data_IF_956052003445
#
_entry.id   IF_956052003445
#
_cell.length_a   1.000
_cell.length_b   1.000
_cell.length_c   1.000
_cell.angle_alpha   90.00
_cell.angle_beta   90.00
_cell.angle_gamma   90.00
#
_symmetry.space_group_name_H-M   'P 1'
#
loop_
_entity.id
_entity.type
_entity.pdbx_description
1 polymer ?
#
# COMPACT_ATOMS: atom_id res chain seq x y z
N UNK A 1 17.97 -23.61 -24.08
CA UNK A 1 17.51 -22.37 -25.35
C UNK A 1 17.07 -21.33 -24.23
N UNK A 2 17.57 -19.70 -24.27
CA UNK A 2 17.75 -19.18 -23.95
C UNK A 2 16.60 -17.73 -24.38
N UNK A 3 15.81 -17.47 -23.97
CA UNK A 3 14.76 -16.31 -24.41
C UNK A 3 14.87 -14.72 -23.95
N UNK A 4 15.38 -14.00 -24.14
CA UNK A 4 15.66 -12.75 -24.08
C UNK A 4 14.55 -11.72 -24.05
N UNK A 5 14.05 -11.54 -22.85
CA UNK A 5 13.60 -10.32 -22.25
C UNK A 5 14.03 -8.92 -22.62
N UNK A 6 13.51 -7.76 -23.77
CA UNK A 6 13.73 -6.71 -23.54
C UNK A 6 12.64 -5.77 -23.49
N UNK A 7 12.82 -4.97 -22.15
CA UNK A 7 12.09 -4.10 -21.69
C UNK A 7 12.07 -2.76 -22.77
N UNK A 8 10.90 -1.61 -22.82
CA UNK A 8 10.61 -0.97 -23.45
C UNK A 8 11.45 -0.99 -25.43
N UNK A 9 11.16 -2.26 -25.93
CA UNK A 9 12.02 -2.74 -27.28
C UNK A 9 11.99 -1.46 -28.43
N UNK A 10 11.50 -0.86 -28.55
CA UNK A 10 10.89 0.59 -29.12
C UNK A 10 12.54 1.77 -28.78
N UNK A 11 13.06 1.31 -27.63
CA UNK A 11 13.81 1.93 -27.53
C UNK A 11 14.91 1.94 -28.60
N UNK A 12 14.97 0.26 -28.93
CA UNK A 12 16.44 0.26 -30.03
C UNK A 12 15.77 0.38 -31.40
N UNK A 13 14.72 0.81 -31.55
CA UNK A 13 13.94 1.09 -32.79
C UNK A 13 13.91 2.15 -33.47
N UNK A 14 13.73 2.98 -32.24
CA UNK A 14 13.54 4.63 -32.49
C UNK A 14 14.56 5.42 -33.59
N UNK A 15 14.23 6.92 -34.01
CA UNK A 15 15.02 7.80 -34.30
C UNK A 15 16.51 7.67 -34.71
N UNK A 16 17.18 6.52 -35.16
CA UNK A 16 18.66 6.67 -35.53
C UNK A 16 19.65 6.47 -34.91
N UNK A 17 19.22 6.82 -33.33
CA UNK A 17 20.01 6.40 -32.45
C UNK A 17 21.13 5.40 -31.54
N UNK A 18 20.72 4.07 -32.12
CA UNK A 18 20.91 3.07 -31.93
C UNK A 18 21.08 2.14 -33.31
N UNK A 19 22.14 1.44 -33.77
CA UNK A 19 21.87 0.75 -34.66
C UNK A 19 21.75 -1.27 -34.51
N UNK A 20 21.36 -1.04 -33.50
CA UNK A 20 21.12 -2.41 -32.66
C UNK A 20 19.73 -3.03 -33.36
N UNK A 21 19.14 -2.25 -33.89
CA UNK A 21 17.69 -2.63 -34.45
C UNK A 21 18.30 -4.13 -35.72
N UNK A 22 19.18 -2.98 -36.55
CA UNK A 22 20.11 -3.65 -37.88
C UNK A 22 20.70 -5.11 -37.07
N UNK A 23 21.33 -4.81 -36.11
CA UNK A 23 21.87 -6.42 -35.69
C UNK A 23 20.84 -7.34 -35.58
N UNK A 24 19.73 -6.85 -34.29
CA UNK A 24 18.78 -7.70 -34.23
C UNK A 24 18.10 -8.78 -35.37
N UNK A 25 17.98 -7.99 -36.60
CA UNK A 25 17.27 -8.44 -37.60
C UNK A 25 17.21 -9.69 -38.30
N UNK A 26 19.04 -10.17 -38.63
CA UNK A 26 19.34 -11.05 -39.10
C UNK A 26 19.40 -12.12 -38.00
N UNK A 27 19.62 -11.41 -36.71
CA UNK A 27 19.35 -12.97 -35.84
C UNK A 27 18.08 -13.76 -35.60
N UNK A 28 17.37 -12.45 -35.64
CA UNK A 28 15.55 -13.14 -35.64
C UNK A 28 14.66 -13.82 -36.44
N UNK A 29 15.69 -13.43 -37.79
CA UNK A 29 15.12 -13.62 -39.22
C UNK A 29 15.56 -15.45 -39.04
N UNK A 30 16.74 -15.56 -38.66
CA UNK A 30 17.54 -16.80 -38.45
C UNK A 30 16.92 -17.57 -37.77
N UNK A 31 16.19 -17.16 -36.34
CA UNK A 31 15.80 -18.31 -35.66
C UNK A 31 16.37 -18.30 -34.61
N UNK A 32 17.83 -18.03 -34.95
CA UNK A 32 18.78 -18.01 -33.68
C UNK A 32 18.87 -17.31 -32.28
N UNK A 33 17.95 -16.33 -32.13
CA UNK A 33 17.60 -15.54 -30.91
C UNK A 33 16.10 -15.44 -30.73
N UNK A 34 15.78 -15.78 -30.11
CA UNK A 34 14.52 -15.70 -29.12
C UNK A 34 14.79 -14.92 -27.76
N UNK A 35 12.98 -14.13 -28.17
CA UNK A 35 13.37 -12.70 -27.33
C UNK A 35 11.61 -12.21 -27.25
N UNK A 36 10.71 -12.23 -26.17
CA UNK A 36 10.07 -11.29 -25.39
C UNK A 36 9.99 -9.45 -25.22
N UNK A 37 9.35 -8.91 -26.02
CA UNK A 37 9.90 -7.50 -25.98
C UNK A 37 8.63 -6.80 -25.90
N UNK A 38 8.50 -5.98 -24.65
CA UNK A 38 7.51 -5.09 -23.95
C UNK A 38 8.01 -3.59 -24.91
N UNK A 39 6.92 -3.28 -25.16
CA UNK A 39 6.62 -1.73 -25.47
C UNK A 39 4.88 -0.98 -25.16
N UNK A 40 4.48 0.02 -25.39
CA UNK A 40 3.35 0.51 -25.47
C UNK A 40 2.78 0.56 -27.01
N UNK A 41 1.43 0.48 -27.12
CA UNK A 41 0.79 0.43 -28.21
C UNK A 41 0.93 1.13 -29.34
N UNK A 42 1.03 3.04 -28.69
CA UNK A 42 1.38 3.75 -29.40
C UNK A 42 2.92 3.86 -30.15
N UNK A 43 3.45 3.06 -29.18
CA UNK A 43 5.11 2.81 -30.09
C UNK A 43 5.42 1.58 -30.87
N UNK A 44 5.09 0.43 -30.64
CA UNK A 44 4.79 -0.21 -31.27
C UNK A 44 3.78 -0.31 -32.47
N UNK A 45 2.71 1.18 -32.69
CA UNK A 45 2.47 1.22 -34.11
C UNK A 45 3.28 2.57 -34.66
N UNK A 46 4.31 3.25 -33.87
CA UNK A 46 5.14 4.01 -34.96
C UNK A 46 6.49 3.54 -35.43
N UNK A 47 7.28 2.20 -34.27
CA UNK A 47 8.12 1.91 -35.00
C UNK A 47 8.80 0.31 -34.77
N UNK A 48 7.75 -0.42 -34.61
CA UNK A 48 7.74 -1.87 -34.79
C UNK A 48 6.73 -2.07 -36.44
N UNK A 49 5.59 -1.34 -36.43
CA UNK A 49 4.49 -2.37 -37.60
C UNK A 49 4.66 -1.45 -38.32
N UNK A 50 5.26 -0.17 -38.19
CA UNK A 50 6.25 0.57 -39.47
C UNK A 50 7.07 -0.21 -40.41
N UNK A 51 7.73 -0.92 -39.79
CA UNK A 51 8.74 -1.57 -40.47
C UNK A 51 8.48 -3.20 -40.40
N UNK A 52 8.37 -3.60 -41.89
CA UNK A 52 7.92 -4.43 -42.16
C UNK A 52 8.87 -6.17 -42.30
N UNK A 53 10.20 -5.90 -41.52
CA UNK A 53 11.40 -7.10 -41.13
C UNK A 53 10.53 -7.18 -39.74
N UNK A 54 10.50 -6.37 -38.74
CA UNK A 54 9.88 -6.63 -37.49
C UNK A 54 8.80 -6.89 -37.39
N UNK A 55 7.44 -6.31 -37.95
CA UNK A 55 6.35 -7.24 -37.52
C UNK A 55 5.94 -9.02 -38.23
N UNK A 56 6.48 -9.09 -39.08
CA UNK A 56 6.72 -10.32 -39.13
C UNK A 56 7.40 -11.83 -38.50
N UNK A 57 8.20 -10.68 -37.87
CA UNK A 57 8.72 -11.92 -36.89
C UNK A 57 8.59 -11.21 -35.03
N UNK A 58 7.56 -10.74 -35.12
CA UNK A 58 6.65 -10.55 -33.93
C UNK A 58 5.29 -10.74 -33.87
N UNK A 59 4.84 -11.38 -32.64
CA UNK A 59 3.31 -11.80 -32.38
C UNK A 59 2.98 -10.80 -31.31
N UNK A 60 1.97 -10.10 -31.82
CA UNK A 60 1.87 -9.17 -30.69
C UNK A 60 0.97 -9.68 -30.04
N UNK A 61 0.96 -9.46 -28.77
CA UNK A 61 0.54 -10.17 -27.23
C UNK A 61 -0.37 -8.70 -26.31
N UNK A 62 -1.20 -8.56 -26.79
CA UNK A 62 -1.88 -7.31 -26.11
C UNK A 62 -2.03 -7.93 -24.11
N UNK A 63 -1.07 -6.92 -23.31
CA UNK A 63 -1.56 -7.09 -22.05
C UNK A 63 -2.35 -5.74 -21.70
N UNK A 64 -3.44 -6.05 -21.13
CA UNK A 64 -4.60 -4.92 -20.69
C UNK A 64 -4.19 -4.29 -19.64
N UNK A 65 -4.61 -3.56 -19.25
CA UNK A 65 -4.58 -2.86 -16.85
C UNK A 65 -5.95 -3.94 -17.04
N UNK A 66 -5.56 -4.91 -15.46
CA UNK A 66 -6.38 -5.22 -14.63
C UNK A 66 -7.97 -4.76 -14.38
N UNK A 67 -9.25 -5.27 -14.38
CA UNK A 67 -10.02 -4.33 -13.54
C UNK A 67 -9.75 -4.84 -11.88
N UNK A 68 -10.51 -3.82 -11.07
CA UNK A 68 -10.30 -3.61 -10.16
C UNK A 68 -10.34 -4.77 -8.93
N UNK A 69 -10.91 -5.74 -9.39
CA UNK A 69 -11.00 -7.12 -8.87
C UNK A 69 -9.98 -8.17 -9.19
N UNK A 70 -9.47 -8.15 -10.46
CA UNK A 70 -8.45 -8.88 -10.90
C UNK A 70 -7.33 -8.50 -10.03
N UNK A 71 -7.33 -6.77 -9.89
CA UNK A 71 -6.31 -6.39 -9.45
C UNK A 71 -5.97 -6.86 -7.48
N UNK A 72 -7.70 -7.17 -6.77
CA UNK A 72 -7.40 -6.63 -5.76
C UNK A 72 -6.95 -8.52 -5.34
N UNK A 73 -7.31 -9.33 -6.81
CA UNK A 73 -6.64 -11.07 -6.28
C UNK A 73 -5.22 -11.08 -6.68
N UNK A 74 -4.79 -9.98 -7.85
CA UNK A 74 -3.40 -9.60 -7.58
C UNK A 74 -2.34 -9.36 -6.13
N UNK A 75 -3.02 -8.29 -5.22
CA UNK A 75 -2.52 -8.65 -4.56
C UNK A 75 -2.87 -9.18 -3.10
N UNK A 76 -3.75 -9.65 -3.12
CA UNK A 76 -3.90 -11.20 -2.65
C UNK A 76 -2.43 -11.88 -2.28
N UNK A 77 -2.38 -12.04 -3.72
CA UNK A 77 -0.94 -13.17 -4.03
C UNK A 77 -0.32 -12.26 -3.54
N UNK A 78 0.38 -11.12 -3.48
CA UNK A 78 1.41 -10.30 -3.17
C UNK A 78 1.21 -10.32 -1.82
N UNK A 79 0.26 -9.98 -1.22
CA UNK A 79 0.09 -9.92 0.63
C UNK A 79 1.12 -10.46 1.18
N UNK A 80 1.58 -11.79 1.00
CA UNK A 80 2.15 -12.34 2.31
C UNK A 80 3.74 -11.76 1.96
N UNK A 81 4.28 -11.81 1.12
CA UNK A 81 5.52 -11.20 0.75
C UNK A 81 5.45 -9.84 1.15
N UNK A 82 4.91 -8.61 1.19
CA UNK A 82 4.70 -7.29 1.61
C UNK A 82 4.80 -7.85 3.34
N UNK A 83 3.98 -8.24 3.92
CA UNK A 83 3.91 -8.14 5.13
C UNK A 83 5.07 -9.39 5.66
N UNK A 84 5.70 -10.18 4.81
CA UNK A 84 7.06 -10.35 5.54
C UNK A 84 8.17 -9.52 5.72
N UNK A 85 8.27 -8.79 3.96
CA UNK A 85 9.01 -7.51 3.73
C UNK A 85 8.98 -6.53 4.92
N UNK A 86 7.92 -6.24 4.96
CA UNK A 86 7.76 -4.68 6.24
C UNK A 86 7.53 -5.20 7.78
N UNK A 87 7.77 -6.42 7.92
CA UNK A 87 6.71 -7.15 9.36
C UNK A 87 5.65 -6.33 9.77
N UNK A 88 4.53 -6.45 9.11
CA UNK A 88 2.96 -5.79 9.27
C UNK A 88 2.03 -6.67 9.00
N UNK A 89 1.07 -6.92 9.50
CA UNK A 89 -0.37 -7.36 8.78
C UNK A 89 -1.27 -6.47 7.96
N UNK A 90 -1.39 -7.16 6.97
CA UNK A 90 -2.30 -6.70 5.62
C UNK A 90 -3.66 -6.95 5.51
N UNK A 91 -4.67 -6.07 6.10
CA UNK A 91 -6.39 -6.82 5.86
C UNK A 91 -7.01 -7.11 4.37
N UNK A 92 -7.56 -7.87 4.35
CA UNK A 92 -8.34 -7.78 2.93
C UNK A 92 -8.86 -6.59 2.40
N UNK A 93 -9.42 -5.94 3.30
CA UNK A 93 -9.69 -4.22 3.43
C UNK A 93 -9.43 -3.78 2.93
N UNK A 94 -7.73 -3.47 3.19
CA UNK A 94 -6.69 -2.73 2.68
C UNK A 94 -6.40 -3.00 1.42
N UNK A 95 -6.37 -4.03 0.72
CA UNK A 95 -6.41 -4.38 -0.15
C UNK A 95 -7.43 -3.79 -1.34
N UNK A 96 -8.60 -4.06 -1.01
CA UNK A 96 -9.98 -3.66 -1.81
C UNK A 96 -9.97 -2.30 -1.82
N UNK A 97 -9.78 -1.17 -0.68
CA UNK A 97 -9.44 -0.17 -0.51
C UNK A 97 -8.60 0.70 -1.65
N UNK A 98 -7.18 0.01 -1.56
CA UNK A 98 -6.13 0.64 -2.30
C UNK A 98 -6.28 0.35 -3.77
N UNK A 99 -6.79 -0.95 -4.58
CA UNK A 99 -7.40 -1.02 -5.55
C UNK A 99 -8.61 -0.20 -6.13
N UNK A 100 -9.48 0.20 -5.10
CA UNK A 100 -10.31 1.41 -5.66
C UNK A 100 -10.02 2.52 -5.75
N UNK A 101 -9.12 3.33 -4.61
CA UNK A 101 -8.64 4.67 -4.18
C UNK A 101 -7.47 4.76 -5.66
N UNK A 102 -6.63 3.88 -5.89
CA UNK A 102 -5.64 3.44 -7.11
C UNK A 102 -6.59 4.09 -8.36
N UNK A 103 -7.47 3.46 -8.61
CA UNK A 103 -8.04 3.29 -9.73
C UNK A 103 -8.79 4.79 -9.54
N UNK A 104 -9.17 5.26 -9.05
CA UNK A 104 -10.37 6.31 -8.82
C UNK A 104 -9.26 7.82 -9.06
N UNK A 105 -8.31 7.64 -8.14
CA UNK A 105 -7.35 9.16 -7.92
C UNK A 105 -6.33 9.29 -8.04
N UNK A 106 -5.54 7.98 -8.42
CA UNK A 106 -4.09 7.95 -9.19
C UNK A 106 -3.73 8.14 -10.49
N UNK A 107 -4.83 8.74 -11.63
CA UNK A 107 -5.46 8.00 -13.03
C UNK A 107 -3.87 8.46 -13.91
N UNK A 108 -2.94 8.93 -13.31
CA UNK A 108 -1.77 9.25 -13.88
C UNK A 108 -0.98 7.76 -13.80
N UNK A 109 -1.07 6.93 -12.78
CA UNK A 109 -0.31 5.77 -13.15
C UNK A 109 -1.72 4.18 -13.33
N UNK A 110 -1.11 3.53 -13.88
CA UNK A 110 -2.32 2.22 -14.01
C UNK A 110 -2.18 1.26 -13.48
N UNK A 111 -3.23 0.13 -12.99
CA UNK A 111 -3.17 -0.75 -11.90
C UNK A 111 -2.84 -2.28 -12.95
N UNK A 112 -2.18 -2.54 -12.30
CA UNK A 112 -2.03 -3.00 -10.63
C UNK A 112 -1.20 -2.16 -9.82
N UNK A 113 0.07 -1.50 -10.77
CA UNK A 113 0.96 -1.09 -10.15
C UNK A 113 0.72 0.26 -9.25
N UNK A 114 -0.57 0.79 -9.64
CA UNK A 114 -0.30 2.24 -8.72
C UNK A 114 -1.15 1.60 -7.10
N UNK A 115 -1.53 0.73 -7.30
CA UNK A 115 -2.49 -0.17 -6.38
C UNK A 115 -1.15 -0.89 -5.15
N UNK A 116 -0.26 -1.50 -5.79
CA UNK A 116 0.76 -1.92 -5.14
C UNK A 116 1.40 -0.65 -4.24
N UNK A 117 1.68 0.32 -5.23
CA UNK A 117 2.37 1.33 -4.63
C UNK A 117 1.89 1.80 -2.93
N UNK A 118 0.41 1.72 -3.19
CA UNK A 118 -0.05 2.31 -2.23
C UNK A 118 -0.01 1.24 -0.82
N UNK A 119 -0.07 0.00 -1.33
CA UNK A 119 0.16 -0.97 -0.06
C UNK A 119 1.67 -0.77 0.26
N UNK A 120 2.61 -0.66 -0.59
CA UNK A 120 3.78 -0.68 0.10
C UNK A 120 4.00 0.49 1.07
N UNK A 121 3.20 1.53 0.05
CA UNK A 121 3.86 2.85 1.17
C UNK A 121 3.37 2.85 2.65
N UNK A 122 1.71 2.41 2.42
CA UNK A 122 1.40 2.00 3.54
C UNK A 122 1.97 0.99 4.84
N UNK A 123 2.39 0.32 4.13
CA UNK A 123 3.26 -0.85 5.03
C UNK A 123 3.93 -0.37 5.51
N UNK A 124 5.42 0.21 4.41
CA UNK A 124 6.51 1.18 5.41
C UNK A 124 5.95 2.12 6.04
N UNK A 125 4.75 2.64 5.75
CA UNK A 125 4.43 3.53 7.01
C UNK A 125 4.02 2.99 8.26
N UNK A 126 3.18 1.63 8.47
CA UNK A 126 3.19 1.04 9.10
C UNK A 126 4.17 0.39 9.96
N UNK A 127 5.29 0.32 9.29
CA UNK A 127 6.28 -0.54 9.78
C UNK A 127 7.43 0.63 10.89
N UNK A 128 7.59 1.89 10.10
CA UNK A 128 8.58 2.65 10.94
C UNK A 128 6.97 3.18 11.98
N UNK A 129 6.39 3.67 11.72
CA UNK A 129 5.35 4.11 13.24
C UNK A 129 5.95 2.74 14.39
N UNK A 130 5.25 1.23 13.70
CA UNK A 130 5.90 0.29 15.29
C UNK A 130 7.87 0.23 15.59
N UNK A 131 8.22 0.48 14.90
CA UNK A 131 9.97 0.62 14.81
C UNK A 131 10.14 2.22 15.97
N UNK A 132 9.46 2.94 15.88
CA UNK A 132 8.93 4.00 16.64
C UNK A 132 8.67 3.65 18.24
N UNK A 133 9.37 4.01 19.19
CA UNK A 133 8.92 4.14 20.59
C UNK A 133 7.23 4.91 20.65
N UNK A 134 6.30 4.16 21.53
CA UNK A 134 5.03 5.16 21.90
C UNK A 134 5.69 6.77 22.30
N UNK A 135 4.79 7.81 21.92
CA UNK A 135 4.94 8.96 22.56
C UNK A 135 4.83 9.06 23.62
N UNK A 136 4.08 8.26 24.90
CA UNK A 136 4.07 8.61 26.17
C UNK A 136 5.53 7.60 26.56
N UNK A 137 6.12 6.79 26.50
CA UNK A 137 7.41 5.78 26.60
C UNK A 137 8.49 6.89 26.07
N UNK A 138 8.73 7.19 24.88
CA UNK A 138 9.69 8.26 25.12
C UNK A 138 9.77 9.16 25.63
N UNK A 139 8.52 9.90 26.35
CA UNK A 139 9.13 10.85 26.72
C UNK A 139 8.96 11.08 28.33
N UNK A 140 8.43 10.12 28.96
CA UNK A 140 8.82 9.68 30.35
C UNK A 140 9.99 8.65 30.37
N UNK A 141 10.48 8.54 29.08
CA UNK A 141 12.00 7.70 29.20
C UNK A 141 12.72 8.95 29.34
N UNK A 142 12.64 9.83 28.53
CA UNK A 142 13.75 11.22 28.52
C UNK A 142 13.38 12.11 29.82
N UNK A 143 12.21 12.04 30.61
CA UNK A 143 11.95 12.23 32.19
C UNK A 143 13.08 11.60 32.62
N UNK A 144 12.73 10.66 32.94
CA UNK A 144 13.83 9.78 34.19
C UNK A 144 14.87 9.67 33.97
N UNK A 145 15.97 10.03 32.40
CA UNK A 145 17.43 10.47 31.96
C UNK A 145 17.51 11.81 32.24
N UNK A 146 16.51 12.75 32.51
CA UNK A 146 17.31 13.91 32.94
C UNK A 146 16.65 13.81 34.37
N UNK A 147 16.47 13.37 35.19
CA UNK A 147 16.29 13.29 36.79
C UNK A 147 17.53 12.46 37.15
N UNK A 148 17.74 11.44 36.36
CA UNK A 148 19.41 10.71 37.11
C UNK A 148 20.07 11.27 36.85
N UNK A 149 20.21 12.51 35.72
CA UNK A 149 21.36 13.30 35.30
C UNK A 149 20.95 14.03 36.78
N UNK A 150 19.81 14.53 36.94
CA UNK A 150 19.91 15.46 38.31
C UNK A 150 20.35 15.15 39.63
N UNK A 151 19.65 13.50 39.59
CA UNK A 151 20.35 13.12 40.84
C UNK A 151 21.53 13.03 41.12
N UNK A 152 22.50 12.45 39.99
CA UNK A 152 24.03 12.15 39.85
C UNK A 152 24.34 13.58 39.97
N UNK A 153 24.21 14.78 39.68
CA UNK A 153 24.53 16.30 39.76
C UNK A 153 24.76 16.63 41.97
N UNK A 154 23.53 16.45 42.07
CA UNK A 154 22.53 16.92 43.10
C UNK A 154 23.55 15.69 44.43
N UNK A 155 24.06 14.81 44.10
CA UNK A 155 24.66 13.69 45.22
C UNK A 155 26.11 14.02 44.97
N UNK A 156 26.81 14.50 44.10
CA UNK A 156 28.40 15.02 44.35
C UNK A 156 28.03 16.07 45.59
N UNK A 157 27.19 16.83 45.51
CA UNK A 157 26.91 18.12 46.11
C UNK A 157 26.25 18.09 47.43
N UNK A 158 25.76 16.82 48.04
CA UNK A 158 25.04 16.30 48.90
C UNK A 158 25.07 17.41 49.80
N UNK A 159 26.46 17.46 50.34
CA UNK A 159 26.60 18.08 51.56
C UNK A 159 27.00 19.44 51.73
N UNK A 160 26.40 20.21 50.64
CA UNK A 160 26.99 21.64 50.47
C UNK A 160 25.97 22.65 51.50
N UNK A 161 25.04 22.05 51.38
CA UNK A 161 23.77 22.68 51.77
C UNK A 161 22.33 21.93 52.02
N UNK A 162 21.28 21.96 53.38
CA UNK A 162 20.37 21.78 53.43
C UNK A 162 19.74 22.05 52.82
N UNK A 163 19.62 22.59 51.79
CA UNK A 163 18.55 22.62 50.51
C UNK A 163 18.61 21.67 49.15
N UNK A 164 19.95 21.10 49.18
CA UNK A 164 20.52 20.15 48.30
C UNK A 164 20.08 18.86 48.71
N UNK A 165 20.21 18.53 49.59
CA UNK A 165 19.35 17.59 50.31
C UNK A 165 17.42 17.16 50.03
N UNK A 166 16.97 18.11 50.75
CA UNK A 166 15.65 18.16 50.08
C UNK A 166 15.15 17.94 48.47
N UNK A 167 16.30 18.61 47.67
CA UNK A 167 16.18 18.82 46.32
C UNK A 167 16.38 17.08 45.95
N UNK A 168 17.31 16.63 46.10
CA UNK A 168 17.55 15.19 45.44
C UNK A 168 16.78 14.00 46.23
N UNK A 169 16.12 14.32 47.30
CA UNK A 169 14.86 13.45 48.03
C UNK A 169 13.52 13.53 47.05
N UNK A 170 13.29 15.06 46.98
CA UNK A 170 12.24 15.54 45.38
C UNK A 170 12.42 14.48 44.28
N UNK A 171 13.53 14.73 43.50
CA UNK A 171 14.09 14.13 42.66
C UNK A 171 14.26 12.64 42.35
N UNK A 172 14.37 11.98 43.60
CA UNK A 172 14.53 10.65 43.65
C UNK A 172 13.16 10.13 43.82
N UNK A 173 11.93 10.93 44.46
CA UNK A 173 10.81 10.46 44.67
C UNK A 173 10.19 10.78 43.03
N UNK A 174 10.23 12.00 42.36
CA UNK A 174 9.52 11.95 40.85
C UNK A 174 10.61 10.58 39.85
N UNK A 175 11.44 10.34 40.14
CA UNK A 175 12.34 9.42 39.58
C UNK A 175 11.08 8.00 39.86
N UNK A 176 11.23 7.54 41.31
CA UNK A 176 10.52 6.63 41.38
C UNK A 176 9.16 6.51 41.22
N UNK A 177 8.48 7.74 41.18
CA UNK A 177 7.01 7.53 40.34
C UNK A 177 6.95 7.36 39.20
N UNK A 178 7.66 8.25 38.20
CA UNK A 178 7.44 7.74 36.95
C UNK A 178 8.37 6.52 36.65
N UNK A 179 9.33 5.83 36.99
CA UNK A 179 9.84 4.61 36.70
C UNK A 179 8.47 3.79 37.19
N UNK A 180 7.47 3.68 38.27
CA UNK A 180 6.35 2.56 38.81
C UNK A 180 5.39 2.81 37.84
N UNK A 181 5.21 4.01 36.96
CA UNK A 181 4.28 4.41 36.09
C UNK A 181 4.97 3.67 34.60
N UNK A 182 6.10 3.50 34.25
CA UNK A 182 6.48 3.13 33.03
C UNK A 182 6.94 1.94 32.92
N UNK A 183 7.19 1.14 33.58
CA UNK A 183 7.80 -0.57 33.91
C UNK A 183 5.82 -1.14 33.21
N UNK A 184 4.99 -0.83 34.03
CA UNK A 184 3.72 -1.51 32.96
C UNK A 184 3.44 -1.12 31.80
N UNK A 185 4.08 0.34 30.94
CA UNK A 185 3.97 0.11 29.48
C UNK A 185 5.21 0.06 29.02
N UNK A 186 6.50 -0.52 29.74
CA UNK A 186 7.41 -1.22 29.10
C UNK A 186 7.11 -2.54 28.81
N UNK A 187 6.98 -3.30 29.92
CA UNK A 187 5.81 -4.46 29.73
C UNK A 187 5.06 -4.90 28.66
N UNK A 188 4.01 -4.57 28.50
CA UNK A 188 2.91 -4.34 27.87
C UNK A 188 3.61 -3.95 26.07
N UNK A 189 4.52 -3.38 26.22
CA UNK A 189 5.22 -3.07 24.57
C UNK A 189 5.99 -3.95 24.42
N UNK A 190 6.90 -4.44 25.18
CA UNK A 190 7.73 -5.17 24.71
C UNK A 190 7.00 -6.72 24.59
N UNK A 191 6.10 -7.06 24.96
CA UNK A 191 4.96 -8.30 25.04
C UNK A 191 4.61 -8.13 23.62
N UNK A 192 3.65 -6.77 23.38
CA UNK A 192 3.28 -6.87 22.10
C UNK A 192 4.12 -6.95 20.80
N UNK A 193 5.47 -6.34 20.92
CA UNK A 193 6.75 -6.31 19.84
C UNK A 193 6.88 -7.45 19.99
N UNK A 194 6.90 -8.84 21.18
CA UNK A 194 7.30 -10.35 20.86
C UNK A 194 6.41 -10.98 20.10
N UNK A 195 5.17 -10.86 20.46
CA UNK A 195 3.99 -11.32 19.61
C UNK A 195 4.30 -10.80 17.92
N UNK A 196 4.49 -9.82 17.68
CA UNK A 196 4.37 -9.58 16.35
C UNK A 196 6.05 -9.82 16.01
N UNK A 197 6.92 -10.32 16.40
CA UNK A 197 7.82 -10.34 16.02
C UNK A 197 8.07 -12.50 16.09
N UNK A 198 7.83 -12.84 16.45
CA UNK A 198 7.18 -14.79 16.31
C UNK A 198 6.35 -14.25 15.03
N UNK A 199 5.12 -13.97 14.86
CA UNK A 199 4.75 -13.94 14.13
C UNK A 199 5.45 -13.77 12.56
N UNK A 200 5.70 -13.04 12.17
CA UNK A 200 6.85 -12.25 11.23
C UNK A 200 7.81 -13.52 11.06
N UNK A 201 8.69 -13.92 11.89
CA UNK A 201 9.37 -14.90 11.79
C UNK A 201 8.50 -16.64 11.13
N UNK A 202 7.64 -16.89 12.01
CA UNK A 202 6.61 -17.91 11.52
C UNK A 202 6.36 -17.84 9.84
N UNK A 203 5.90 -16.73 9.94
CA UNK A 203 5.52 -16.38 8.09
C UNK A 203 6.74 -16.50 7.74
N UNK A 204 8.06 -15.42 7.69
CA UNK A 204 9.12 -15.79 6.52
C UNK A 204 9.58 -17.73 7.19
N UNK A 205 9.22 -18.49 7.53
CA UNK A 205 9.93 -19.70 7.78
C UNK A 205 9.45 -20.11 6.66
N UNK A 206 7.93 -19.67 6.64
CA UNK A 206 6.90 -20.56 5.82
C UNK A 206 7.03 -20.36 4.34
N UNK A 207 7.45 -18.87 3.92
CA UNK A 207 7.88 -19.04 2.53
C UNK A 207 9.31 -19.26 2.18
N UNK A 208 9.72 -19.76 3.01
CA UNK A 208 11.07 -20.37 3.10
C UNK A 208 10.92 -21.90 2.48
N UNK A 209 9.83 -22.74 3.61
CA UNK A 209 9.65 -23.90 3.59
C UNK A 209 8.64 -24.38 1.98
N UNK A 210 8.05 -23.20 1.36
CA UNK A 210 7.37 -23.20 0.15
C UNK A 210 8.48 -23.19 -0.98
N UNK A 211 9.36 -22.12 -1.28
CA UNK A 211 10.39 -21.82 -1.82
C UNK A 211 10.89 -23.22 -1.75
N UNK A 212 11.29 -23.92 -0.87
CA UNK A 212 12.23 -25.27 0.01
C UNK A 212 10.91 -26.33 -1.23
N UNK A 213 9.47 -26.68 -0.78
CA UNK A 213 8.99 -27.27 -1.82
C UNK A 213 8.65 -27.47 -3.53
N UNK A 214 8.81 -26.19 -3.63
CA UNK A 214 8.83 -25.70 -5.08
C UNK A 214 9.98 -26.16 -5.53
N UNK A 215 11.36 -26.07 -4.96
CA UNK A 215 12.63 -26.47 -5.65
C UNK A 215 12.68 -28.13 -5.24
N UNK A 216 12.42 -28.88 -4.26
CA UNK A 216 12.31 -30.16 -4.33
C UNK A 216 11.57 -30.97 -5.66
N UNK A 217 10.49 -30.35 -5.68
CA UNK A 217 9.11 -30.49 -7.11
C UNK A 217 10.09 -30.95 -8.09
N UNK A 218 10.49 -29.32 -8.85
CA UNK A 218 11.46 -29.00 -10.04
C UNK A 218 12.87 -30.34 -9.95
N UNK A 219 13.03 -30.54 -8.97
CA UNK A 219 14.23 -32.04 -8.52
C UNK A 219 13.85 -33.50 -9.03
N UNK A 220 12.35 -32.96 -8.93
CA UNK A 220 11.47 -34.66 -8.47
C UNK A 220 11.91 -35.53 -7.10
N UNK A 221 12.46 -34.74 -6.30
CA UNK A 221 12.58 -35.37 -4.39
C UNK A 221 11.19 -35.33 -4.17
N UNK A 222 10.32 -36.90 -4.44
CA UNK A 222 9.33 -36.72 -3.94
C UNK A 222 8.80 -36.52 -2.68
N UNK A 223 9.90 -37.45 -1.62
CA UNK A 223 9.93 -37.49 -0.10
C UNK A 223 10.28 -35.80 0.50
N UNK A 224 10.88 -35.50 0.26
CA UNK A 224 10.92 -33.81 0.72
C UNK A 224 9.73 -33.16 0.42
N UNK A 225 9.13 -33.36 -0.46
CA UNK A 225 7.76 -32.86 -1.20
C UNK A 225 6.68 -33.06 -0.37
N UNK A 226 6.70 -34.31 0.08
CA UNK A 226 5.96 -35.08 0.78
C UNK A 226 5.99 -34.64 2.33
N UNK A 227 7.03 -34.49 3.23
CA UNK A 227 7.43 -34.20 4.10
C UNK A 227 6.90 -32.49 4.38
N UNK A 228 7.45 -31.66 3.55
CA UNK A 228 7.21 -30.25 3.33
C UNK A 228 5.70 -29.83 3.32
N UNK A 229 4.81 -30.30 2.26
CA UNK A 229 4.10 -30.32 1.95
C UNK A 229 2.60 -30.90 3.01
N UNK A 230 2.60 -31.84 3.53
CA UNK A 230 1.85 -32.43 4.14
C UNK A 230 1.82 -32.47 5.69
N UNK A 231 3.37 -31.93 6.43
CA UNK A 231 3.35 -31.79 7.34
C UNK A 231 3.71 -30.54 8.14
N UNK A 232 5.14 -29.96 7.51
CA UNK A 232 5.81 -28.73 7.79
C UNK A 232 5.46 -27.85 7.36
N UNK A 233 4.35 -27.40 6.28
CA UNK A 233 4.02 -26.35 5.70
C UNK A 233 2.23 -26.37 6.59
N UNK A 234 1.85 -27.17 6.71
CA UNK A 234 0.43 -27.21 7.82
C UNK A 234 0.73 -27.06 8.93
N UNK A 235 1.60 -27.54 9.63
CA UNK A 235 1.82 -26.82 11.12
C UNK A 235 2.19 -25.90 11.64
N UNK A 236 2.63 -25.38 10.25
CA UNK A 236 3.68 -23.61 10.25
C UNK A 236 2.40 -22.76 10.31
N UNK A 237 1.32 -23.53 9.07
CA UNK A 237 0.29 -22.24 9.05
C UNK A 237 -1.06 -22.26 10.35
N UNK A 238 -0.89 -23.17 10.47
CA UNK A 238 -1.53 -23.90 11.98
C UNK A 238 -0.96 -22.99 13.02
N UNK A 239 0.10 -22.62 13.36
CA UNK A 239 0.64 -21.82 14.47
C UNK A 239 0.53 -20.41 14.15
N UNK A 240 0.91 -19.95 12.73
CA UNK A 240 0.70 -18.69 12.44
C UNK A 240 -0.93 -18.37 12.33
N UNK A 241 -1.82 -18.93 12.42
CA UNK A 241 -3.50 -19.03 12.09
C UNK A 241 -3.72 -18.98 14.44
N UNK A 242 -2.82 -19.65 15.28
CA UNK A 242 -2.78 -19.24 16.44
C UNK A 242 -2.06 -17.86 16.64
N UNK A 243 -1.17 -17.39 16.22
CA UNK A 243 -0.69 -16.11 16.85
C UNK A 243 -1.30 -15.17 16.31
N UNK A 244 -1.70 -14.97 15.16
CA UNK A 244 -2.80 -13.98 14.32
C UNK A 244 -3.84 -14.01 14.99
N UNK A 245 -4.39 -14.85 15.64
CA UNK A 245 -5.76 -14.95 16.87
C UNK A 245 -5.44 -13.83 18.02
N UNK A 246 -4.42 -14.39 18.32
CA UNK A 246 -3.75 -14.31 20.02
C UNK A 246 -3.54 -12.30 19.82
N UNK A 247 -2.57 -12.60 18.60
CA UNK A 247 -2.84 -10.68 18.31
C UNK A 247 -3.78 -9.96 18.03
N UNK A 248 -4.80 -10.16 17.21
CA UNK A 248 -6.20 -10.01 17.21
C UNK A 248 -7.07 -9.70 18.31
N UNK A 249 -6.74 -10.97 19.26
CA UNK A 249 -7.27 -10.64 20.27
C UNK A 249 -7.05 -9.66 21.66
N UNK A 250 -5.26 -9.53 21.75
CA UNK A 250 -4.86 -8.38 22.30
C UNK A 250 -5.07 -7.14 21.54
N UNK A 251 -5.38 -7.14 20.37
CA UNK A 251 -5.42 -5.89 19.87
C UNK A 251 -6.98 -5.45 20.01
N UNK A 252 -8.34 -6.35 20.19
CA UNK A 252 -9.38 -5.73 20.28
C UNK A 252 -9.48 -5.33 21.87
N UNK A 253 -8.82 -6.02 22.87
CA UNK A 253 -9.25 -5.86 24.14
C UNK A 253 -8.68 -4.92 24.73
N UNK A 254 -7.71 -4.31 24.07
CA UNK A 254 -6.86 -2.83 24.47
C UNK A 254 -7.26 -1.83 23.84
N UNK A 255 -7.93 -0.66 23.81
CA UNK A 255 -8.66 0.57 23.84
C UNK A 255 -6.59 0.96 23.46
N UNK A 256 -6.07 0.75 24.50
CA UNK A 256 -4.55 1.60 24.66
C UNK A 256 -3.80 0.44 23.97
N UNK A 257 -3.98 -0.24 22.49
CA UNK A 257 -3.10 -0.84 21.85
C UNK A 257 -1.32 -0.11 21.33
N UNK A 258 -0.92 -0.01 22.37
CA UNK A 258 0.97 0.81 21.63
C UNK A 258 1.66 0.44 20.29
N UNK A 259 1.12 -0.83 19.73
CA UNK A 259 1.78 -1.08 18.79
C UNK A 259 1.10 -1.47 17.56
N UNK A 260 0.65 -0.48 16.58
CA UNK A 260 -0.41 -0.64 15.66
C UNK A 260 0.46 -1.06 14.75
N UNK A 261 0.49 -2.59 14.37
CA UNK A 261 1.04 -3.50 13.25
C UNK A 261 0.25 -3.97 12.02
N UNK A 262 -0.81 -3.01 11.73
CA UNK A 262 -1.95 -3.83 11.08
C UNK A 262 -2.07 -2.45 9.71
N UNK A 263 -1.98 -2.96 8.04
CA UNK A 263 -2.22 -1.90 7.19
C UNK A 263 -3.98 -2.31 7.17
N UNK A 264 -4.61 -1.70 7.43
CA UNK A 264 -6.07 -1.20 7.20
C UNK A 264 -6.58 -0.23 6.19
N UNK A 265 -7.75 -0.07 6.09
CA UNK A 265 -8.21 0.84 4.67
C UNK A 265 -8.10 2.24 4.90
N UNK A 266 -7.53 2.44 6.41
CA UNK A 266 -7.50 3.59 6.57
C UNK A 266 -6.40 4.50 6.53
N UNK A 267 -5.03 3.07 7.05
CA UNK A 267 -3.41 3.57 6.29
C UNK A 267 -3.45 3.80 5.14
N UNK A 268 -4.13 3.16 4.58
CA UNK A 268 -4.69 2.95 2.62
C UNK A 268 -4.73 4.73 2.08
N UNK A 269 -6.22 5.22 3.23
CA UNK A 269 -6.55 6.58 2.54
C UNK A 269 -5.85 7.20 3.26
N UNK A 270 -4.74 7.23 4.01
CA UNK A 270 -4.04 8.92 4.70
C UNK A 270 -2.50 8.72 3.57
N UNK A 271 -2.18 7.31 3.71
CA UNK A 271 -1.36 7.18 1.99
C UNK A 271 -1.82 8.22 0.49
N UNK A 272 -2.88 7.47 0.42
CA UNK A 272 -3.67 7.87 -0.88
C UNK A 272 -3.50 9.95 -0.54
N UNK A 273 -4.21 10.00 0.46
CA UNK A 273 -4.42 11.32 0.91
C UNK A 273 -3.25 12.41 0.58
N UNK A 274 -1.97 11.71 1.28
CA UNK A 274 -0.66 12.23 0.75
C UNK A 274 -0.10 12.61 -0.28
N UNK A 275 -0.48 11.40 -0.97
CA UNK A 275 -0.01 11.29 -2.50
C UNK A 275 -0.59 12.43 -3.54
N UNK A 276 -1.93 12.19 -2.88
CA UNK A 276 -3.06 13.13 -4.33
C UNK A 276 -3.39 14.83 -3.82
N UNK A 277 -3.16 14.90 -2.43
CA UNK A 277 -3.40 15.84 -1.46
C UNK A 277 -4.61 16.23 -1.58
N UNK A 278 -5.40 15.08 -1.15
CA UNK A 278 -7.06 14.91 -1.09
C UNK A 278 -7.42 14.83 0.06
N UNK A 279 -8.32 15.37 0.82
CA UNK A 279 -7.62 15.02 2.49
C UNK A 279 -9.11 13.80 2.72
N UNK A 280 -8.04 12.47 3.44
CA UNK A 280 -9.22 11.32 3.82
C UNK A 280 -10.88 11.42 3.71
N UNK A 281 -11.59 12.59 4.54
CA UNK A 281 -12.69 12.71 4.85
C UNK A 281 -13.56 12.54 3.28
N UNK A 282 -12.65 13.16 2.26
CA UNK A 282 -13.26 12.88 0.82
C UNK A 282 -12.86 11.88 0.03
N UNK A 283 -11.76 11.08 0.78
CA UNK A 283 -11.66 9.90 -0.07
C UNK A 283 -12.71 8.58 0.33
N UNK A 284 -12.72 8.72 2.05
CA UNK A 284 -13.41 7.36 2.31
C UNK A 284 -14.91 7.83 2.62
N UNK A 285 -15.50 8.60 2.16
CA UNK A 285 -16.70 9.16 1.77
C UNK A 285 -17.30 8.05 0.61
N UNK A 286 -18.32 7.51 0.74
CA UNK A 286 -19.23 6.59 0.02
C UNK A 286 -20.13 7.21 -1.15
N UNK A 287 -19.44 6.73 -2.41
CA UNK A 287 -19.54 7.28 -3.65
C UNK A 287 -21.46 7.71 -3.40
N UNK A 288 -22.31 6.86 -3.04
CA UNK A 288 -23.58 7.17 -3.06
C UNK A 288 -23.97 8.16 -1.97
N UNK A 289 -23.07 8.44 -1.02
CA UNK A 289 -23.19 9.77 -0.03
C UNK A 289 -23.16 11.16 -1.05
N UNK A 290 -21.71 10.65 -1.34
CA UNK A 290 -21.48 12.02 -2.14
C UNK A 290 -22.86 12.32 -3.59
N UNK A 291 -22.60 11.10 -4.18
CA UNK A 291 -24.35 11.68 -5.26
C UNK A 291 -25.43 12.38 -4.52
N UNK A 292 -25.64 11.65 -3.26
CA UNK A 292 -26.97 12.36 -2.50
C UNK A 292 -26.59 14.47 -2.13
N UNK A 293 -25.52 14.50 -1.83
CA UNK A 293 -24.95 15.24 -1.88
C UNK A 293 -24.90 16.66 -3.00
N UNK A 294 -24.74 15.92 -3.96
CA UNK A 294 -24.07 16.46 -5.75
C UNK A 294 -25.18 17.43 -5.71
N UNK A 295 -26.58 17.50 -5.64
CA UNK A 295 -27.36 18.83 -6.34
C UNK A 295 -27.28 19.91 -5.01
N UNK A 296 -26.70 19.85 -3.42
CA UNK A 296 -26.90 20.84 -2.80
C UNK A 296 -25.48 21.46 -3.07
N UNK A 297 -24.08 20.53 -3.64
CA UNK A 297 -22.96 21.02 -3.58
C UNK A 297 -22.99 22.14 -4.62
N UNK A 298 -23.54 21.26 -5.77
CA UNK A 298 -23.43 22.18 -7.30
C UNK A 298 -23.95 23.41 -6.79
N UNK A 299 -25.43 23.50 -6.28
CA UNK A 299 -26.23 24.21 -5.69
C UNK A 299 -25.30 25.82 -4.91
N UNK A 300 -24.19 25.37 -4.24
CA UNK A 300 -23.86 26.12 -3.42
C UNK A 300 -22.50 26.72 -4.60
N UNK A 301 -22.36 26.71 -5.13
CA UNK A 301 -21.05 26.77 -6.02
C UNK A 301 -21.52 27.57 -7.56
N UNK A 302 -22.76 27.07 -7.62
CA UNK A 302 -23.46 27.73 -8.85
C UNK A 302 -24.56 28.36 -8.91
N UNK A 303 -25.10 29.69 -9.22
CA UNK A 303 -25.60 31.07 -8.61
C UNK A 303 -27.07 30.72 -9.29
N UNK A 304 -28.45 30.73 -9.32
CA UNK A 304 -29.43 30.91 -10.06
C UNK A 304 -30.11 29.98 -11.01
N UNK A 305 -28.82 28.77 -11.28
CA UNK A 305 -29.19 27.47 -11.92
C UNK A 305 -30.13 26.54 -11.60
N UNK A 306 -30.96 26.12 -10.69
CA UNK A 306 -30.97 24.99 -9.68
C UNK A 306 -31.92 23.93 -10.41
N UNK A 307 -32.75 24.27 -11.52
CA UNK A 307 -33.01 23.12 -12.73
C UNK A 307 -32.42 22.42 -13.37
N UNK A 308 -31.16 23.32 -14.10
CA UNK A 308 -30.05 22.48 -14.51
C UNK A 308 -29.31 21.61 -13.92
N UNK A 309 -29.15 22.24 -12.51
CA UNK A 309 -28.29 21.60 -11.60
C UNK A 309 -29.22 19.98 -11.07
N UNK A 310 -30.51 20.03 -10.97
CA UNK A 310 -31.21 18.92 -10.67
C UNK A 310 -30.97 18.11 -12.18
N UNK A 311 -31.12 18.58 -13.09
CA UNK A 311 -31.31 17.97 -14.19
C UNK A 311 -29.88 17.53 -14.30
N UNK A 312 -28.57 17.67 -13.93
CA UNK A 312 -27.28 17.06 -14.17
C UNK A 312 -27.16 16.33 -13.20
N UNK A 313 -27.38 16.14 -12.05
CA UNK A 313 -27.52 15.48 -10.78
C UNK A 313 -27.93 13.88 -10.49
N UNK A 314 -29.13 14.06 -11.55
CA UNK A 314 -30.04 13.01 -11.54
C UNK A 314 -29.53 12.44 -12.53
N UNK A 315 -29.31 13.19 -13.66
CA UNK A 315 -28.42 11.95 -14.83
C UNK A 315 -27.39 11.55 -14.37
N UNK A 316 -26.49 11.97 -13.56
CA UNK A 316 -25.40 11.08 -13.36
C UNK A 316 -25.50 10.50 -12.42
N UNK A 317 -26.27 10.78 -11.21
CA UNK A 317 -27.49 9.88 -10.39
C UNK A 317 -27.68 8.03 -11.23
N UNK A 318 -28.38 8.70 -12.37
CA UNK A 318 -28.83 6.79 -13.20
C UNK A 318 -27.82 6.77 -13.84
N UNK A 319 -26.90 6.90 -14.12
CA UNK A 319 -25.58 6.68 -14.41
C UNK A 319 -24.92 5.69 -13.49
N UNK A 320 -24.41 6.62 -12.66
CA UNK A 320 -23.97 5.82 -11.19
C UNK A 320 -24.91 4.75 -10.43
N UNK A 321 -25.72 4.51 -10.77
CA UNK A 321 -26.61 3.41 -10.35
C UNK A 321 -26.39 2.34 -10.85
N UNK A 322 -25.59 1.92 -11.98
CA UNK A 322 -26.05 1.12 -13.08
C UNK A 322 -27.63 1.06 -13.40
N UNK A 323 -28.50 1.73 -13.64
CA UNK A 323 -29.45 2.06 -14.39
C UNK A 323 -29.42 2.38 -15.69
N UNK A 324 -28.07 3.13 -16.10
CA UNK A 324 -28.11 3.79 -17.61
C UNK A 324 -27.39 2.33 -17.86
N UNK A 325 -27.52 2.52 -19.72
CA UNK A 325 -26.88 2.17 -20.20
C UNK A 325 -24.97 1.95 -20.02
N UNK A 326 -24.32 0.66 -19.62
CA UNK A 326 -23.08 1.32 -19.09
C UNK A 326 -21.95 1.71 -20.41
N UNK A 327 -22.33 1.33 -21.75
CA UNK A 327 -21.74 1.97 -23.43
C UNK A 327 -21.88 3.34 -23.50
N UNK A 328 -23.38 4.14 -22.83
CA UNK A 328 -23.48 5.33 -23.17
C UNK A 328 -23.18 6.18 -21.98
N UNK A 329 -22.34 7.38 -22.00
CA UNK A 329 -21.91 7.92 -21.10
C UNK A 329 -23.17 9.42 -21.16
N UNK A 330 -23.30 9.60 -19.76
CA UNK A 330 -24.29 10.87 -19.49
C UNK A 330 -24.18 12.22 -20.94
N UNK A 331 -24.54 12.40 -21.56
CA UNK A 331 -24.92 13.54 -21.97
C UNK A 331 -25.89 14.70 -22.18
N UNK A 332 -25.39 15.91 -21.97
CA UNK A 332 -26.33 16.84 -21.41
C UNK A 332 -25.84 17.84 -22.55
N UNK A 333 -27.17 18.71 -23.14
CA UNK A 333 -27.09 19.78 -23.81
C UNK A 333 -27.45 21.20 -23.25
N UNK A 334 -26.97 21.59 -22.85
CA UNK A 334 -27.15 22.77 -22.12
C UNK A 334 -27.61 24.01 -22.87
N UNK A 335 -28.40 24.69 -22.75
CA UNK A 335 -29.48 25.87 -23.75
C UNK A 335 -29.30 26.91 -22.73
N UNK A 336 -28.97 28.14 -23.23
CA UNK A 336 -29.19 29.83 -22.09
C UNK A 336 -28.55 30.56 -22.71
N UNK A 337 -28.30 31.70 -22.41
CA UNK A 337 -27.78 32.99 -22.81
C UNK A 337 -26.51 33.01 -22.26
N UNK A 338 -25.73 34.02 -23.44
CA UNK A 338 -23.88 34.28 -23.35
C UNK A 338 -23.90 35.05 -21.60
N UNK A 339 -23.24 33.83 -21.06
CA UNK A 339 -22.44 34.53 -20.11
C UNK A 339 -23.04 34.13 -18.89
N UNK A 340 -24.11 32.88 -19.14
CA UNK A 340 -24.75 32.00 -17.62
C UNK A 340 -24.08 31.72 -16.79
N UNK A 341 -22.55 31.30 -16.68
CA UNK A 341 -21.82 30.62 -16.57
C UNK A 341 -21.77 29.05 -17.02
N UNK A 342 -22.65 29.17 -18.05
CA UNK A 342 -22.33 27.78 -18.96
C UNK A 342 -21.12 27.61 -19.81
N UNK A 343 -19.85 27.65 -18.93
CA UNK A 343 -18.53 27.87 -19.42
C UNK A 343 -18.58 26.14 -19.88
N UNK A 344 -18.56 25.52 -21.00
CA UNK A 344 -18.15 24.67 -21.19
C UNK A 344 -16.62 24.78 -21.72
N UNK A 345 -15.86 24.86 -20.98
CA UNK A 345 -14.35 24.57 -21.34
C UNK A 345 -14.30 22.99 -22.01
N UNK A 346 -13.89 23.23 -23.29
CA UNK A 346 -13.44 22.01 -24.04
C UNK A 346 -12.11 21.38 -23.77
#
# INVERSE_FOLDING_TARGET
>A
MIVLFIDEIHMLMGDGKSDAANLLKPMLARGTLHCIGATTITEYRKYVEKDGAFERRFQRVDVKEPSIRETVAILRGLQPRYEIHHGVRILDSALVTAAQLASRYLTYRKLPDSAVDLIDEAAASVAVARDSKPEELDSKERQLNLLEVEIKALERDQDADASTKERLEQARQKYQSIEEELEPIRAKYAEERAGHEELTNAKRKLDELEVKAQDAERRHDSATVADIRYFAIPDLKNRIDELEAQVAEEEAKSEDFLVKNVVGAEQVAETAAKLTGIPVQKLTQAENAKLITMEKELSSAVVGQGDAVKAVANAIRLSRSGLANPNQPASFLFLGLSGSELIVQS
#
